data_IF_406290185148
#
_entry.id   IF_406290185148
#
_cell.length_a   1.000
_cell.length_b   1.000
_cell.length_c   1.000
_cell.angle_alpha   90.00
_cell.angle_beta   90.00
_cell.angle_gamma   90.00
#
_symmetry.space_group_name_H-M   'P 1'
#
loop_
_entity.id
_entity.type
_entity.pdbx_description
1 polymer ?
#
# COMPACT_ATOMS: atom_id res chain seq x y z
N UNK A 1 19.95 1.94 -24.91
CA UNK A 1 18.76 1.50 -24.20
C UNK A 1 19.06 0.28 -23.43
N UNK A 2 19.03 -0.92 -24.94
CA UNK A 2 18.79 -2.58 -24.19
C UNK A 2 19.79 -2.97 -23.35
N UNK A 3 20.76 -2.39 -23.11
CA UNK A 3 21.67 -2.86 -22.40
C UNK A 3 21.64 -2.81 -20.82
N UNK A 4 20.83 -1.45 -20.48
CA UNK A 4 20.86 -1.28 -18.82
C UNK A 4 19.33 -1.68 -18.64
N UNK A 5 18.34 -2.24 -19.72
CA UNK A 5 17.55 -3.03 -19.52
C UNK A 5 17.80 -4.78 -18.78
N UNK A 6 19.28 -5.02 -19.98
CA UNK A 6 19.56 -6.04 -19.23
C UNK A 6 19.89 -6.70 -18.20
N UNK A 7 20.69 -5.24 -17.52
CA UNK A 7 21.63 -5.03 -16.60
C UNK A 7 20.67 -5.46 -15.62
N UNK A 8 19.66 -4.35 -15.29
CA UNK A 8 18.54 -3.93 -14.71
C UNK A 8 17.53 -5.35 -14.25
N UNK A 9 17.52 -6.44 -15.14
CA UNK A 9 16.69 -7.62 -15.17
C UNK A 9 17.57 -8.29 -14.36
N UNK A 10 19.15 -8.36 -14.95
CA UNK A 10 19.92 -9.31 -14.46
C UNK A 10 20.30 -8.89 -13.15
N UNK A 11 19.75 -7.48 -12.45
CA UNK A 11 19.99 -7.32 -10.80
C UNK A 11 18.91 -7.87 -10.09
N UNK A 12 17.38 -7.70 -10.65
CA UNK A 12 16.41 -8.28 -10.41
C UNK A 12 16.25 -9.91 -10.11
N UNK A 13 16.72 -10.49 -11.20
CA UNK A 13 17.03 -12.23 -10.67
C UNK A 13 17.63 -12.17 -10.06
N UNK A 14 19.34 -11.92 -10.08
CA UNK A 14 20.13 -11.87 -9.11
C UNK A 14 19.63 -11.70 -7.52
N UNK A 15 18.41 -10.95 -7.54
CA UNK A 15 17.53 -10.80 -5.65
C UNK A 15 16.62 -12.06 -5.69
N UNK A 16 16.52 -12.44 -6.67
CA UNK A 16 15.01 -13.41 -7.20
C UNK A 16 14.13 -12.56 -7.26
N UNK A 17 13.93 -11.66 -7.92
CA UNK A 17 12.51 -10.98 -8.16
C UNK A 17 12.09 -10.70 -9.71
N UNK A 18 11.14 -10.76 -10.15
CA UNK A 18 10.66 -10.80 -11.26
C UNK A 18 10.15 -9.56 -11.72
N UNK A 19 10.18 -8.70 -10.52
CA UNK A 19 9.60 -7.00 -10.34
C UNK A 19 11.58 -6.51 -10.65
N UNK A 20 11.70 -5.27 -11.64
CA UNK A 20 12.59 -3.92 -11.03
C UNK A 20 11.66 -3.20 -10.18
N UNK A 21 13.13 -2.87 -9.05
CA UNK A 21 12.60 -1.88 -8.92
C UNK A 21 14.17 -0.68 -8.80
N UNK A 22 13.53 0.77 -8.35
CA UNK A 22 14.44 1.82 -8.72
C UNK A 22 16.33 1.16 -7.99
N UNK A 23 15.80 0.33 -6.99
CA UNK A 23 17.35 0.06 -6.43
C UNK A 23 18.14 -0.89 -7.66
N UNK A 24 17.57 -1.81 -8.47
CA UNK A 24 18.06 -2.76 -9.55
C UNK A 24 19.08 -1.36 -10.32
N UNK A 25 18.34 -0.36 -11.06
CA UNK A 25 18.72 0.82 -11.88
C UNK A 25 20.22 1.13 -11.06
N UNK A 26 19.92 1.50 -9.60
CA UNK A 26 20.73 2.31 -9.22
C UNK A 26 22.51 0.99 -9.19
N UNK A 27 21.96 -0.61 -9.06
CA UNK A 27 22.95 -1.81 -9.38
C UNK A 27 23.61 -1.56 -10.36
N UNK A 28 22.46 -1.30 -11.02
CA UNK A 28 23.20 -1.50 -13.54
C UNK A 28 23.78 -0.47 -13.63
N UNK A 29 23.85 1.15 -12.81
CA UNK A 29 24.49 2.09 -13.21
C UNK A 29 25.64 2.54 -12.93
N UNK A 30 26.41 1.25 -12.47
CA UNK A 30 28.19 1.71 -11.74
C UNK A 30 28.62 0.50 -12.96
N UNK A 31 27.98 -0.46 -13.64
CA UNK A 31 28.77 -0.77 -14.80
C UNK A 31 28.94 0.19 -15.79
N UNK A 32 28.45 0.59 -16.33
CA UNK A 32 28.25 2.13 -17.39
C UNK A 32 29.49 3.08 -17.27
N UNK A 33 30.07 3.08 -16.71
CA UNK A 33 31.22 4.09 -16.49
C UNK A 33 32.08 4.51 -17.78
N UNK A 34 31.87 3.56 -18.60
CA UNK A 34 32.82 3.40 -19.99
C UNK A 34 32.03 3.75 -21.51
N UNK A 35 30.82 3.64 -21.64
CA UNK A 35 30.22 3.94 -22.59
C UNK A 35 28.91 4.63 -22.79
N UNK A 36 28.78 5.46 -23.22
CA UNK A 36 27.66 6.55 -23.23
C UNK A 36 27.07 7.18 -22.63
N UNK A 37 26.69 8.69 -22.98
CA UNK A 37 26.08 9.73 -21.86
C UNK A 37 24.97 9.37 -21.88
N UNK A 38 24.32 8.34 -20.96
CA UNK A 38 23.03 7.91 -21.33
C UNK A 38 22.53 9.44 -20.34
N UNK A 39 21.37 10.01 -20.95
CA UNK A 39 21.25 11.28 -20.66
C UNK A 39 19.82 11.37 -19.65
N UNK A 40 20.34 11.93 -18.78
CA UNK A 40 19.47 11.87 -17.10
C UNK A 40 17.93 11.70 -17.31
N UNK A 41 17.80 12.34 -18.12
CA UNK A 41 15.96 12.30 -19.16
C UNK A 41 15.56 10.80 -19.84
N UNK A 42 16.22 10.02 -19.70
CA UNK A 42 16.16 8.62 -20.19
C UNK A 42 16.05 7.68 -18.87
N UNK A 43 16.88 8.00 -18.06
CA UNK A 43 16.71 7.12 -16.54
C UNK A 43 15.58 8.13 -15.72
N UNK A 44 15.05 8.83 -15.94
CA UNK A 44 13.90 9.28 -15.56
C UNK A 44 12.84 8.84 -15.66
N UNK A 45 12.57 9.40 -17.27
CA UNK A 45 11.43 8.49 -17.84
C UNK A 45 11.60 6.94 -17.54
N UNK A 46 12.70 6.30 -17.03
CA UNK A 46 12.42 4.68 -16.89
C UNK A 46 11.87 4.79 -15.53
N UNK A 47 12.68 5.66 -14.27
CA UNK A 47 11.69 5.73 -13.28
C UNK A 47 10.21 5.53 -13.10
N UNK A 48 9.88 6.70 -13.93
CA UNK A 48 8.68 7.19 -14.43
C UNK A 48 7.82 5.87 -14.64
N UNK A 49 8.29 5.08 -15.87
CA UNK A 49 7.78 4.07 -16.47
C UNK A 49 7.93 2.89 -15.01
N UNK A 50 8.35 2.74 -14.00
CA UNK A 50 8.82 1.41 -13.11
C UNK A 50 7.65 1.69 -11.73
N UNK A 51 7.65 3.24 -11.70
CA UNK A 51 6.25 3.48 -11.06
C UNK A 51 4.82 3.69 -11.31
N UNK A 52 4.69 3.86 -12.37
CA UNK A 52 3.31 3.61 -13.34
C UNK A 52 3.15 1.98 -12.97
N UNK A 53 4.22 0.82 -13.20
CA UNK A 53 3.96 -0.20 -13.53
C UNK A 53 3.64 -0.97 -12.29
N UNK A 54 4.42 -0.05 -10.95
CA UNK A 54 4.36 -0.27 -9.49
C UNK A 54 2.85 -0.43 -8.95
N UNK A 55 2.44 0.60 -9.52
CA UNK A 55 1.14 1.10 -9.39
C UNK A 55 0.02 0.31 -10.16
N UNK A 56 0.21 -0.21 -10.83
CA UNK A 56 -0.79 -1.35 -11.66
C UNK A 56 -0.72 -2.59 -11.36
N UNK A 57 0.81 -2.74 -10.91
CA UNK A 57 1.10 -4.12 -10.32
C UNK A 57 0.79 -4.45 -8.60
N UNK A 58 0.87 -3.32 -7.89
CA UNK A 58 -0.07 -3.13 -6.31
C UNK A 58 -0.66 -2.19 -6.54
N UNK A 59 -1.90 -1.98 -6.59
CA UNK A 59 -2.84 -1.14 -6.40
C UNK A 59 -2.69 -0.60 -4.97
N UNK A 60 -2.29 -1.75 -4.19
CA UNK A 60 -2.55 -1.61 -2.68
C UNK A 60 -1.20 -0.89 -1.85
N UNK A 61 -0.10 -0.84 -2.62
CA UNK A 61 0.74 0.07 -2.53
C UNK A 61 0.49 1.39 -2.13
N UNK A 62 -0.22 2.04 -2.41
CA UNK A 62 -1.14 3.49 -1.91
C UNK A 62 -1.96 3.18 -0.76
N UNK A 63 -2.87 1.88 -1.09
CA UNK A 63 -3.54 1.55 -0.03
C UNK A 63 -2.99 1.19 1.64
N UNK A 64 -1.43 1.03 1.45
CA UNK A 64 -0.55 0.91 2.66
C UNK A 64 -0.43 2.48 3.43
N UNK A 65 -0.70 3.46 3.08
CA UNK A 65 -0.69 4.70 3.84
C UNK A 65 -1.96 5.29 4.05
N UNK A 66 -2.99 4.64 3.34
CA UNK A 66 -4.03 5.20 3.76
C UNK A 66 -4.91 3.70 4.57
N UNK A 67 -4.41 2.50 4.55
CA UNK A 67 -4.51 1.33 5.70
C UNK A 67 -3.69 1.78 6.95
N UNK A 68 -2.52 2.30 7.10
CA UNK A 68 -2.29 2.81 8.58
C UNK A 68 -3.24 4.19 9.05
N UNK A 69 -3.33 4.98 8.13
CA UNK A 69 -3.91 6.03 8.84
C UNK A 69 -5.79 5.61 8.84
N UNK A 70 -6.45 4.72 8.45
CA UNK A 70 -7.67 4.03 9.16
C UNK A 70 -7.45 3.08 10.65
N UNK A 71 -6.34 2.78 10.27
CA UNK A 71 -6.00 1.53 11.38
C UNK A 71 -5.63 2.64 13.34
N UNK A 72 -4.81 3.63 12.48
CA UNK A 72 -4.70 4.61 13.66
C UNK A 72 -5.74 5.16 14.15
N UNK A 73 -6.88 5.13 13.13
CA UNK A 73 -8.39 6.00 13.16
C UNK A 73 -9.09 5.04 14.00
N UNK A 74 -8.86 3.92 13.84
CA UNK A 74 -9.57 2.36 14.06
C UNK A 74 -9.32 2.70 15.68
N UNK A 75 -7.95 2.55 16.05
CA UNK A 75 -7.22 2.56 17.36
C UNK A 75 -7.32 3.24 18.22
N UNK A 76 -7.90 4.62 17.68
CA UNK A 76 -8.30 5.96 18.56
C UNK A 76 -9.56 5.57 18.69
N UNK A 77 -10.41 5.29 17.85
CA UNK A 77 -12.37 5.06 18.38
C UNK A 77 -12.11 4.01 19.04
N UNK A 78 -11.70 3.10 19.07
CA UNK A 78 -11.68 1.97 20.04
C UNK A 78 -10.93 1.94 21.43
N UNK A 79 -10.47 3.17 21.18
CA UNK A 79 -9.61 3.50 22.67
C UNK A 79 -10.26 4.49 23.62
N UNK A 80 -11.61 4.45 22.47
CA UNK A 80 -12.47 6.12 23.14
C UNK A 80 -13.71 5.66 24.13
N UNK A 81 -13.41 5.40 25.77
CA UNK A 81 -14.64 4.96 26.41
C UNK A 81 -15.69 5.99 26.23
N UNK A 82 -15.32 7.12 26.07
CA UNK A 82 -16.79 7.90 25.95
C UNK A 82 -18.10 7.10 24.78
N UNK A 83 -17.46 6.91 23.80
CA UNK A 83 -18.06 5.96 22.81
C UNK A 83 -18.76 4.31 23.03
N UNK A 84 -17.84 3.92 23.70
CA UNK A 84 -18.06 2.68 24.73
C UNK A 84 -19.68 2.85 25.73
N UNK A 85 -19.07 3.87 26.11
CA UNK A 85 -19.96 3.88 27.17
C UNK A 85 -21.64 4.46 26.48
N UNK A 86 -21.61 5.45 25.08
CA UNK A 86 -22.53 5.84 24.42
C UNK A 86 -23.23 4.55 23.97
N UNK A 87 -22.25 3.67 23.12
CA UNK A 87 -22.99 2.29 22.50
C UNK A 87 -23.63 1.31 23.32
N UNK A 88 -22.94 1.15 24.08
CA UNK A 88 -23.56 0.48 25.44
C UNK A 88 -24.86 0.89 25.74
N UNK A 89 -25.08 2.65 26.24
CA UNK A 89 -26.68 2.68 26.73
C UNK A 89 -27.33 2.89 25.45
N UNK A 90 -26.97 3.69 24.08
CA UNK A 90 -27.99 3.48 22.97
C UNK A 90 -28.32 1.77 22.99
N UNK A 91 -27.36 0.96 22.79
CA UNK A 91 -27.41 -0.88 22.34
C UNK A 91 -28.71 -1.17 23.82
N UNK A 92 -28.91 -0.15 24.62
CA UNK A 92 -29.53 -0.84 26.45
C UNK A 92 -31.11 -0.23 25.95
N UNK A 93 -31.21 0.94 25.51
CA UNK A 93 -32.14 2.01 25.27
C UNK A 93 -32.90 1.44 23.93
N UNK A 94 -31.98 0.80 22.70
CA UNK A 94 -32.75 -0.03 22.04
C UNK A 94 -33.70 -0.78 22.33
N UNK A 95 -32.54 -2.13 22.80
CA UNK A 95 -33.13 -3.47 22.96
C UNK A 95 -34.66 -3.08 24.59
N UNK A 96 -34.62 -2.28 25.31
CA UNK A 96 -35.88 -1.65 25.89
C UNK A 96 -37.39 -0.98 25.23
N UNK A 97 -37.06 -0.75 23.96
CA UNK A 97 -38.05 -0.06 23.50
C UNK A 97 -38.79 -1.38 23.72
N UNK A 98 -40.20 -0.97 23.86
CA UNK A 98 -41.36 -1.66 23.54
C UNK A 98 -41.77 -2.94 22.60
N UNK A 99 -41.30 -2.08 21.32
CA UNK A 99 -41.59 -2.48 19.75
C UNK A 99 -40.71 -3.90 20.00
N UNK A 100 -39.01 -4.02 20.41
CA UNK A 100 -38.36 -5.15 20.10
C UNK A 100 -38.61 -6.52 21.22
N UNK A 101 -39.18 -6.45 22.44
CA UNK A 101 -39.79 -7.32 23.23
C UNK A 101 -40.71 -8.17 22.57
N UNK A 102 -41.83 -7.51 21.62
CA UNK A 102 -42.68 -8.47 20.72
C UNK A 102 -41.80 -8.84 19.69
N UNK A 103 -40.97 -8.70 19.23
CA UNK A 103 -40.12 -9.63 18.16
C UNK A 103 -39.07 -10.23 18.11
N UNK A 104 -38.38 -10.92 19.57
CA UNK A 104 -38.32 -12.08 19.73
C UNK A 104 -39.14 -12.50 20.66
N UNK A 105 -39.87 -13.61 20.21
CA UNK A 105 -40.71 -14.69 21.04
C UNK A 105 -39.91 -16.18 21.69
N UNK A 106 -38.43 -16.20 21.56
CA UNK A 106 -37.64 -17.21 21.76
C UNK A 106 -36.30 -17.14 21.93
N UNK A 107 -35.68 -16.56 22.68
CA UNK A 107 -34.97 -16.69 23.74
C UNK A 107 -34.88 -17.12 25.21
#
# INVERSE_FOLDING_TARGET
>A
MVSLFEDTNLCAIHARRVTIMAKDIQLARPTLKEEEDIAEQEVEVYRQHLEMLHRVTDPMSSVGEVEIELQDKRMELQSNEELKVKSKSEYQQFWLQREMKELCPLL
#
